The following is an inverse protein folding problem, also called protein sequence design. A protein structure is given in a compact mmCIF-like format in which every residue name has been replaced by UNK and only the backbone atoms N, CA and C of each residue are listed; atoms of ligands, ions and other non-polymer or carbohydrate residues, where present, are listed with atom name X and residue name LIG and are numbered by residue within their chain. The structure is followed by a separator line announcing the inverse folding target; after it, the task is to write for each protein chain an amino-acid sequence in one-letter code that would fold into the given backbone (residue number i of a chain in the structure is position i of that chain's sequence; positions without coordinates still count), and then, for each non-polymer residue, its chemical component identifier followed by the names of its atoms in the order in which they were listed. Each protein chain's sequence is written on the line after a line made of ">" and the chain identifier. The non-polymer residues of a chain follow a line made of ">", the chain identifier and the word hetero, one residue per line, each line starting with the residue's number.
data_IF_423736663928
#
_entry.id   IF_423736663928
#
_cell.length_a   1.000
_cell.length_b   1.000
_cell.length_c   1.000
_cell.angle_alpha   90.00
_cell.angle_beta   90.00
_cell.angle_gamma   90.00
#
_symmetry.space_group_name_H-M   'P 1'
#
loop_
_entity.id
_entity.type
_entity.pdbx_description
1 polymer ?
#
# COMPACT_ATOMS: atom_id res chain seq x y z
N UNK A 1 -42.78 -42.01 -15.69
CA UNK A 1 -41.74 -40.58 -16.38
C UNK A 1 -41.78 -39.92 -14.33
N UNK A 2 -40.58 -40.29 -14.18
CA UNK A 2 -40.21 -39.90 -12.30
C UNK A 2 -38.96 -38.00 -12.98
N UNK A 3 -39.58 -36.68 -12.29
CA UNK A 3 -38.83 -36.20 -12.91
C UNK A 3 -38.11 -35.75 -11.42
N UNK A 4 -36.48 -35.61 -11.94
CA UNK A 4 -35.32 -35.84 -11.28
C UNK A 4 -35.11 -34.42 -11.24
N UNK A 5 -35.67 -34.25 -9.83
CA UNK A 5 -35.51 -32.65 -10.01
C UNK A 5 -33.48 -32.44 -9.26
N UNK A 6 -33.02 -31.78 -10.43
CA UNK A 6 -31.47 -31.38 -10.34
C UNK A 6 -31.07 -30.33 -10.23
N UNK A 7 -31.13 -30.64 -8.30
CA UNK A 7 -30.76 -28.92 -7.48
C UNK A 7 -29.52 -28.96 -7.94
N UNK A 8 -28.87 -28.01 -8.72
CA UNK A 8 -27.73 -27.09 -9.12
C UNK A 8 -27.52 -26.22 -7.59
N UNK A 9 -26.66 -27.36 -6.90
CA UNK A 9 -25.82 -26.80 -5.67
C UNK A 9 -24.84 -25.63 -6.43
N UNK A 10 -25.56 -24.67 -6.48
CA UNK A 10 -24.73 -23.11 -6.59
C UNK A 10 -23.72 -22.92 -5.87
N UNK A 11 -22.35 -23.41 -5.59
CA UNK A 11 -21.59 -23.18 -4.46
C UNK A 11 -21.38 -21.72 -4.85
N UNK A 12 -21.63 -20.49 -3.73
CA UNK A 12 -21.20 -19.35 -3.75
C UNK A 12 -19.72 -20.02 -3.63
N UNK A 13 -18.64 -19.80 -4.46
CA UNK A 13 -17.21 -19.56 -3.95
C UNK A 13 -17.00 -18.25 -3.75
N UNK A 14 -17.26 -18.03 -1.91
CA UNK A 14 -16.71 -16.46 -1.65
C UNK A 14 -15.44 -16.88 -2.14
N UNK A 15 -15.26 -16.09 -2.74
CA UNK A 15 -13.36 -15.45 -2.81
C UNK A 15 -13.06 -15.00 -1.98
N UNK A 16 -11.95 -16.24 -1.45
CA UNK A 16 -11.53 -15.64 -0.05
C UNK A 16 -10.45 -14.66 -0.98
N UNK A 17 -10.88 -13.49 -0.94
CA UNK A 17 -9.99 -12.37 -0.91
C UNK A 17 -8.15 -12.54 -0.23
N UNK A 18 -7.40 -12.56 -1.54
CA UNK A 18 -6.26 -12.50 -1.23
C UNK A 18 -5.47 -12.13 -0.09
N UNK A 19 -5.85 -12.01 1.18
CA UNK A 19 -5.31 -11.17 2.17
C UNK A 19 -5.26 -10.01 1.88
N UNK A 20 -5.10 -8.96 1.01
CA UNK A 20 -4.77 -8.18 0.99
C UNK A 20 -6.21 -6.74 1.48
N UNK A 21 -5.86 -6.27 1.61
CA UNK A 21 -6.58 -4.95 1.85
C UNK A 21 -7.14 -4.10 0.74
N UNK A 22 -8.62 -3.56 0.74
CA UNK A 22 -9.31 -2.91 -0.17
C UNK A 22 -9.15 -1.76 0.46
N UNK A 23 -8.57 -1.04 -0.99
CA UNK A 23 -8.91 0.85 -0.20
C UNK A 23 -9.62 1.03 -1.29
N UNK A 24 -10.91 1.93 -1.49
CA UNK A 24 -11.15 2.53 -2.13
C UNK A 24 -11.03 4.10 -2.14
N UNK A 25 -10.74 4.46 -2.85
CA UNK A 25 -10.17 5.85 -3.40
C UNK A 25 -11.29 6.81 -4.08
N UNK A 26 -11.64 7.34 -2.50
CA UNK A 26 -12.49 7.82 -3.15
C UNK A 26 -12.58 9.45 -3.81
N UNK A 27 -14.14 10.40 -4.43
CA UNK A 27 -13.47 11.13 -5.50
C UNK A 27 -12.71 12.55 -4.44
N UNK A 28 -11.77 12.92 -5.22
CA UNK A 28 -10.96 14.30 -4.06
C UNK A 28 -11.32 15.31 -4.54
N UNK A 29 -10.97 16.41 -3.10
CA UNK A 29 -11.90 17.65 -3.02
C UNK A 29 -10.55 18.21 -2.83
N UNK A 30 -10.95 19.53 -3.60
CA UNK A 30 -10.08 20.52 -3.94
C UNK A 30 -10.70 22.26 -3.83
N UNK A 31 -9.41 22.94 -3.50
CA UNK A 31 -9.66 24.76 -3.69
C UNK A 31 -10.46 24.78 -5.14
N UNK A 32 -11.08 25.27 -4.92
CA UNK A 32 -11.78 25.95 -6.41
C UNK A 32 -10.60 26.86 -7.51
N UNK A 33 -9.93 27.22 -6.79
CA UNK A 33 -9.25 27.86 -7.31
C UNK A 33 -8.02 27.07 -7.97
N UNK A 34 -8.21 26.20 -7.64
CA UNK A 34 -6.92 25.06 -8.71
C UNK A 34 -7.09 24.74 -9.92
N UNK A 35 -8.38 24.50 -10.40
CA UNK A 35 -8.87 23.59 -11.13
C UNK A 35 -8.47 22.16 -11.40
N UNK A 36 -9.18 21.70 -12.77
CA UNK A 36 -9.42 20.22 -11.98
C UNK A 36 -8.01 19.03 -12.71
N UNK A 37 -7.25 20.10 -13.84
CA UNK A 37 -6.46 19.16 -14.43
C UNK A 37 -5.10 18.65 -13.70
N UNK A 38 -4.93 19.42 -12.62
CA UNK A 38 -3.39 18.92 -12.13
C UNK A 38 -3.94 18.10 -10.70
N UNK A 39 -5.38 18.21 -9.93
CA UNK A 39 -6.19 17.13 -9.71
C UNK A 39 -6.36 15.58 -9.95
N UNK A 40 -6.65 15.29 -10.89
CA UNK A 40 -6.67 14.27 -11.71
C UNK A 40 -5.37 13.41 -11.91
N UNK A 41 -4.48 14.51 -12.58
CA UNK A 41 -2.94 13.99 -12.57
C UNK A 41 -2.58 13.18 -11.24
N UNK A 42 -3.02 13.96 -9.88
CA UNK A 42 -2.16 13.59 -8.84
C UNK A 42 -3.10 12.38 -8.22
N UNK A 43 -4.48 12.13 -8.74
CA UNK A 43 -5.00 11.36 -8.52
C UNK A 43 -4.45 10.19 -8.88
N UNK A 44 -4.37 9.95 -10.22
CA UNK A 44 -3.37 8.79 -10.76
C UNK A 44 -2.37 8.36 -10.22
N UNK A 45 -1.72 9.46 -9.62
CA UNK A 45 -0.08 9.26 -8.61
C UNK A 45 -0.39 8.67 -7.98
N UNK A 46 -1.38 8.92 -6.92
CA UNK A 46 -1.36 8.28 -5.75
C UNK A 46 -2.06 6.63 -5.79
N UNK A 47 -3.37 6.96 -6.99
CA UNK A 47 -3.32 5.04 -7.00
C UNK A 47 -2.62 4.13 -7.91
N UNK A 48 -1.56 5.12 -8.51
CA UNK A 48 -0.61 4.30 -8.95
C UNK A 48 0.26 4.27 -7.87
N UNK A 49 1.07 5.06 -7.03
CA UNK A 49 1.87 4.65 -5.97
C UNK A 49 1.25 3.94 -4.94
N UNK A 50 -0.13 3.58 -4.45
CA UNK A 50 -0.34 2.51 -3.59
C UNK A 50 -0.47 1.41 -4.36
N UNK A 51 -0.68 1.00 -5.35
CA UNK A 51 -0.68 -0.30 -6.29
C UNK A 51 0.74 -0.85 -6.55
N UNK A 52 1.72 0.58 -6.43
CA UNK A 52 3.14 -0.53 -6.93
C UNK A 52 3.55 -1.34 -6.20
N UNK A 53 3.08 -1.33 -4.76
CA UNK A 53 3.20 -2.27 -3.59
C UNK A 53 2.90 -3.77 -3.92
N UNK A 54 1.99 -3.56 -5.07
CA UNK A 54 1.27 -4.93 -5.24
C UNK A 54 0.46 -5.98 -4.27
N UNK A 55 0.58 -4.95 -2.98
CA UNK A 55 0.15 -5.91 -1.35
C UNK A 55 -1.41 -5.10 -1.33
N UNK A 56 -2.09 -4.03 -1.96
CA UNK A 56 -3.93 -3.09 -2.00
C UNK A 56 -3.88 -3.84 -3.05
N UNK A 57 -5.69 -4.16 -2.91
CA UNK A 57 -6.74 -3.89 -3.97
C UNK A 57 -7.21 -2.44 -4.05
N UNK A 58 -6.73 -1.73 -5.42
CA UNK A 58 -7.76 -0.33 -5.21
C UNK A 58 -8.31 -0.22 -5.87
N UNK A 59 -9.60 0.20 -5.46
CA UNK A 59 -10.88 0.44 -6.26
C UNK A 59 -11.24 1.86 -6.19
N UNK A 60 -11.46 2.32 -7.81
CA UNK A 60 -11.44 3.72 -8.14
C UNK A 60 -12.89 4.15 -8.19
N UNK A 61 -13.47 5.23 -6.97
CA UNK A 61 -14.79 5.77 -7.40
C UNK A 61 -15.21 6.40 -8.43
N UNK A 62 -14.17 6.97 -9.40
CA UNK A 62 -14.26 7.18 -10.64
C UNK A 62 -14.57 6.44 -11.56
N UNK A 63 -14.30 5.04 -11.31
CA UNK A 63 -14.21 4.27 -12.28
C UNK A 63 -15.56 3.60 -12.28
N UNK A 64 -16.15 3.15 -10.99
CA UNK A 64 -17.92 2.76 -9.91
C UNK A 64 -18.67 2.74 -10.61
N UNK A 65 -19.52 2.68 -11.68
CA UNK A 65 -20.86 3.46 -12.02
C UNK A 65 -21.92 3.79 -11.16
N UNK A 66 -21.92 2.85 -10.01
CA UNK A 66 -22.55 2.63 -8.64
C UNK A 66 -22.59 3.81 -7.75
N UNK A 67 -21.41 3.89 -7.91
CA UNK A 67 -20.99 5.39 -6.80
C UNK A 67 -20.64 6.44 -7.12
N UNK A 68 -20.68 6.45 -8.74
CA UNK A 68 -21.47 7.63 -9.56
C UNK A 68 -22.63 7.86 -9.44
N UNK A 69 -23.40 6.42 -9.81
CA UNK A 69 -25.27 7.04 -9.51
C UNK A 69 -25.10 7.97 -8.01
N UNK A 70 -24.54 7.37 -6.97
CA UNK A 70 -24.78 7.56 -5.80
C UNK A 70 -24.57 9.10 -4.88
N UNK A 71 -23.28 9.49 -6.06
CA UNK A 71 -22.82 10.82 -5.86
C UNK A 71 -23.57 12.00 -6.46
N UNK A 72 -23.99 11.38 -7.71
CA UNK A 72 -25.33 12.47 -8.67
C UNK A 72 -26.62 12.37 -7.94
N UNK A 73 -27.08 11.37 -7.44
CA UNK A 73 -28.17 11.30 -6.22
C UNK A 73 -28.09 12.50 -4.77
N UNK A 74 -26.48 12.63 -4.42
CA UNK A 74 -26.45 13.19 -3.37
C UNK A 74 -26.19 15.01 -3.94
N UNK A 75 -25.61 14.45 -5.44
CA UNK A 75 -26.20 16.33 -5.92
C UNK A 75 -27.41 16.76 -5.91
N UNK A 76 -28.79 15.77 -5.67
CA UNK A 76 -30.05 16.94 -5.77
C UNK A 76 -30.28 16.40 -4.35
N UNK A 77 -30.54 17.87 -3.85
CA UNK A 77 -31.35 18.36 -2.99
C UNK A 77 -31.96 17.28 -1.77
N UNK A 78 -32.64 16.50 -2.41
CA UNK A 78 -33.41 15.69 -2.05
C UNK A 78 -32.85 14.04 -1.02
N UNK A 79 -31.13 13.87 -0.89
CA UNK A 79 -30.92 12.86 -0.70
C UNK A 79 -29.54 13.15 0.33
N UNK A 80 -29.33 14.30 1.04
CA UNK A 80 -28.43 14.99 1.48
C UNK A 80 -28.05 14.01 2.92
N UNK A 81 -28.93 12.94 3.14
CA UNK A 81 -28.85 12.69 4.70
C UNK A 81 -28.17 11.21 4.72
N UNK A 82 -27.72 9.97 3.74
CA UNK A 82 -27.56 9.27 4.06
C UNK A 82 -26.20 8.37 3.85
N UNK A 83 -25.45 8.76 4.46
CA UNK A 83 -24.06 8.31 5.19
C UNK A 83 -23.91 6.91 4.93
N UNK A 84 -24.90 5.89 5.28
CA UNK A 84 -25.44 4.70 5.16
C UNK A 84 -25.45 3.70 3.80
N UNK A 85 -25.89 4.60 2.45
CA UNK A 85 -26.32 3.88 1.41
C UNK A 85 -25.19 3.85 0.91
N UNK A 86 -23.89 5.20 0.75
CA UNK A 86 -22.65 4.73 0.53
C UNK A 86 -21.75 3.96 0.73
N UNK A 87 -21.46 3.67 2.28
CA UNK A 87 -20.90 2.84 2.90
C UNK A 87 -21.62 0.94 2.51
N UNK A 88 -22.74 1.15 2.38
CA UNK A 88 -23.17 -0.42 1.95
C UNK A 88 -22.97 -0.53 0.43
N UNK A 89 -22.66 0.64 -0.35
CA UNK A 89 -22.10 0.07 -1.76
C UNK A 89 -20.44 0.13 -2.09
N UNK A 90 -19.79 0.92 -0.33
CA UNK A 90 -18.72 0.26 -0.46
C UNK A 90 -18.36 -1.08 0.20
N UNK A 91 -19.43 -1.72 0.49
CA UNK A 91 -19.22 -2.78 1.38
C UNK A 91 -19.65 -3.80 0.20
N UNK A 92 -20.38 -3.60 -0.28
CA UNK A 92 -20.36 -4.70 -1.13
C UNK A 92 -19.41 -4.94 -2.39
N UNK A 93 -18.37 -3.66 -2.27
CA UNK A 93 -17.64 -3.95 -3.12
C UNK A 93 -16.10 -4.21 -2.58
N UNK A 94 -16.46 -4.88 -1.20
CA UNK A 94 -15.39 -5.71 -0.65
C UNK A 94 -14.43 -4.81 0.36
N UNK A 95 -14.59 -3.26 0.04
CA UNK A 95 -13.80 -2.14 0.55
C UNK A 95 -13.42 -1.99 2.44
N UNK A 96 -12.32 -2.22 2.71
CA UNK A 96 -11.44 -2.25 3.94
C UNK A 96 -11.67 -1.37 4.60
N UNK A 97 -11.40 -0.09 3.56
CA UNK A 97 -11.19 1.43 3.57
C UNK A 97 -11.17 1.93 2.55
N UNK A 98 -11.71 3.16 3.02
CA UNK A 98 -11.90 4.49 1.94
C UNK A 98 -10.65 5.56 2.29
N UNK A 99 -10.63 5.74 1.36
CA UNK A 99 -9.00 6.94 0.90
C UNK A 99 -9.99 7.98 0.64
N UNK A 100 -9.68 9.09 1.54
CA UNK A 100 -10.13 10.79 1.02
C UNK A 100 -9.00 11.40 1.11
N UNK A 101 -8.79 12.66 -0.26
CA UNK A 101 -7.86 13.58 0.05
C UNK A 101 -8.80 14.59 0.01
N UNK A 102 -8.45 15.78 0.43
CA UNK A 102 -8.50 17.14 0.07
C UNK A 102 -6.96 18.10 -0.22
N UNK A 103 -7.23 18.68 -1.31
CA UNK A 103 -6.03 19.47 -1.96
C UNK A 103 -6.39 20.90 -2.01
N UNK A 104 -5.23 21.22 -0.82
CA UNK A 104 -5.35 22.81 -0.64
C UNK A 104 -4.50 23.83 -1.59
N UNK A 105 -3.52 23.19 -2.18
CA UNK A 105 -2.56 23.56 -3.21
C UNK A 105 -2.26 22.92 -4.32
N UNK A 106 -1.89 23.29 -5.27
CA UNK A 106 -0.94 22.81 -6.13
C UNK A 106 -0.69 23.86 -7.45
N UNK A 107 0.20 24.57 -7.41
CA UNK A 107 1.28 25.42 -8.33
C UNK A 107 2.57 25.34 -7.96
N UNK A 108 3.04 26.31 -8.65
CA UNK A 108 4.91 26.88 -8.49
C UNK A 108 4.87 27.79 -8.03
N UNK A 109 6.14 27.73 -6.52
CA UNK A 109 7.09 29.12 -6.88
C UNK A 109 7.93 29.23 -7.93
N UNK A 110 8.35 30.32 -7.83
CA UNK A 110 9.31 31.63 -9.09
C UNK A 110 10.81 31.66 -8.38
N UNK A 111 11.89 31.05 -9.28
CA UNK A 111 13.01 31.31 -8.24
C UNK A 111 13.44 31.85 -9.72
N UNK A 112 14.64 32.56 -9.10
CA UNK A 112 16.05 33.01 -10.00
C UNK A 112 17.07 32.32 -9.78
N UNK A 113 18.21 32.17 -10.81
CA UNK A 113 19.49 31.79 -10.99
C UNK A 113 19.74 33.29 -10.55
N UNK A 114 21.32 32.84 -10.12
CA UNK A 114 22.50 33.92 -10.36
C UNK A 114 22.71 34.54 -11.54
N UNK A 115 22.32 33.61 -12.87
CA UNK A 115 22.71 34.25 -13.95
C UNK A 115 21.68 34.68 -14.84
N UNK A 116 20.26 34.65 -13.54
CA UNK A 116 19.07 35.76 -13.96
C UNK A 116 18.24 34.76 -14.67
N UNK A 117 18.32 33.18 -15.29
CA UNK A 117 17.83 32.76 -15.38
C UNK A 117 16.49 32.17 -14.53
N UNK A 118 15.15 31.83 -15.19
CA UNK A 118 14.13 31.25 -14.04
C UNK A 118 14.26 29.78 -14.33
N UNK A 119 13.88 29.34 -12.54
CA UNK A 119 13.36 27.71 -12.56
C UNK A 119 12.18 27.98 -11.73
N UNK A 120 11.82 27.08 -11.11
CA UNK A 120 10.01 26.55 -10.31
C UNK A 120 10.22 25.71 -9.61
N UNK A 121 9.71 25.52 -8.58
CA UNK A 121 9.87 24.29 -7.77
C UNK A 121 7.98 24.10 -7.42
N UNK A 122 7.86 23.25 -7.01
CA UNK A 122 6.54 22.72 -7.36
C UNK A 122 5.93 22.83 -5.81
N UNK A 123 4.54 23.01 -5.54
CA UNK A 123 4.17 23.50 -4.14
C UNK A 123 3.10 22.53 -4.35
N UNK A 124 2.47 21.54 -3.70
CA UNK A 124 1.41 20.80 -3.23
C UNK A 124 1.08 20.52 -2.12
N UNK A 125 -0.06 20.97 -1.72
CA UNK A 125 -0.54 20.62 -0.21
C UNK A 125 -1.74 19.86 -0.46
N UNK A 126 -1.86 18.68 0.41
CA UNK A 126 -3.27 17.69 0.15
C UNK A 126 -3.42 17.01 1.78
N UNK A 127 -4.53 16.78 2.10
CA UNK A 127 -4.49 15.89 3.51
C UNK A 127 -5.32 14.42 2.89
N UNK A 128 -4.46 13.61 3.53
CA UNK A 128 -4.83 11.87 2.93
C UNK A 128 -5.90 11.67 4.06
N UNK A 129 -6.66 11.03 4.41
CA UNK A 129 -7.29 10.39 5.30
C UNK A 129 -7.65 9.08 5.12
N UNK A 130 -7.23 8.02 5.76
CA UNK A 130 -7.87 6.87 5.57
C UNK A 130 -9.42 6.04 6.62
N UNK A 131 -10.03 6.00 6.13
CA UNK A 131 -11.22 6.18 6.99
C UNK A 131 -11.85 3.94 7.08
N UNK A 132 -11.94 3.25 8.10
CA UNK A 132 -12.90 2.00 8.13
C UNK A 132 -14.15 2.12 7.47
N UNK A 133 -14.45 1.54 6.84
CA UNK A 133 -15.50 1.03 5.92
C UNK A 133 -16.95 0.80 6.85
N UNK A 134 -16.17 0.01 7.86
CA UNK A 134 -16.97 -1.04 8.81
C UNK A 134 -17.60 -0.01 9.85
N UNK A 135 -16.76 0.66 10.57
CA UNK A 135 -17.37 1.54 11.47
C UNK A 135 -17.30 3.09 11.47
N UNK A 136 -16.80 3.30 10.38
CA UNK A 136 -16.21 4.98 9.93
C UNK A 136 -15.34 5.66 10.74
N UNK A 137 -14.38 4.82 11.66
CA UNK A 137 -13.22 4.91 12.51
C UNK A 137 -12.31 5.58 11.45
N UNK A 138 -11.35 6.94 11.68
CA UNK A 138 -9.92 7.18 10.96
C UNK A 138 -8.94 6.16 11.14
N UNK A 139 -8.51 5.69 10.48
CA UNK A 139 -7.11 4.82 11.07
C UNK A 139 -6.25 6.01 10.51
N UNK A 140 -5.64 6.36 9.66
CA UNK A 140 -4.53 7.20 9.70
C UNK A 140 -5.43 8.60 9.33
N UNK A 141 -4.69 10.09 9.73
CA UNK A 141 -5.22 10.99 8.74
C UNK A 141 -3.67 11.81 8.68
N UNK A 142 -3.33 12.69 7.56
CA UNK A 142 -1.79 12.96 7.33
C UNK A 142 -1.62 13.82 6.73
N UNK A 143 -1.46 15.27 6.82
CA UNK A 143 -0.52 16.07 5.93
C UNK A 143 0.37 15.78 4.86
N UNK A 144 0.40 15.93 3.61
CA UNK A 144 1.36 16.11 2.75
C UNK A 144 1.87 17.43 2.31
N UNK A 145 3.09 18.29 2.55
CA UNK A 145 3.27 19.40 2.19
C UNK A 145 5.07 19.14 1.73
N UNK A 146 4.48 19.28 -0.22
CA UNK A 146 5.36 19.51 -0.93
C UNK A 146 5.93 20.89 -1.19
N UNK A 147 7.08 21.59 -0.54
CA UNK A 147 7.65 22.90 -0.41
C UNK A 147 9.05 22.94 -0.88
N UNK A 148 9.72 23.79 -0.75
CA UNK A 148 11.15 23.74 -0.92
C UNK A 148 12.35 22.74 -0.80
N UNK A 149 12.16 21.96 -0.01
CA UNK A 149 13.49 20.67 -0.21
C UNK A 149 12.73 19.34 -0.14
N UNK A 150 11.20 19.65 -0.17
CA UNK A 150 10.56 18.69 -0.38
C UNK A 150 9.92 18.64 -1.66
N UNK A 151 9.66 19.64 -2.57
CA UNK A 151 9.21 19.88 -3.97
C UNK A 151 10.34 19.27 -4.85
N UNK A 152 9.70 18.65 -6.16
CA UNK A 152 10.97 19.08 -7.29
C UNK A 152 10.47 20.49 -8.10
N UNK A 153 12.06 20.05 -9.09
CA UNK A 153 12.02 21.61 -10.33
C UNK A 153 11.55 21.22 -11.42
N UNK A 154 11.61 22.28 -12.26
CA UNK A 154 11.48 22.16 -13.63
C UNK A 154 11.50 23.88 -14.31
N UNK A 155 11.57 23.89 -15.12
CA UNK A 155 12.25 25.07 -16.28
C UNK A 155 10.85 25.73 -16.44
N UNK A 156 9.53 24.46 -16.02
CA UNK A 156 8.37 25.67 -16.10
C UNK A 156 7.47 25.53 -15.29
N UNK A 157 6.47 25.92 -14.91
CA UNK A 157 5.35 25.77 -14.24
C UNK A 157 4.87 24.41 -13.53
N UNK A 158 4.56 23.92 -15.12
CA UNK A 158 3.95 22.52 -15.25
C UNK A 158 5.05 21.37 -14.91
N UNK A 159 6.28 21.95 -15.75
CA UNK A 159 7.33 20.68 -15.33
C UNK A 159 7.50 20.32 -13.93
N UNK A 160 7.49 21.74 -13.08
CA UNK A 160 7.69 21.31 -11.63
C UNK A 160 6.35 21.01 -11.07
N UNK A 161 5.58 21.15 -11.53
CA UNK A 161 4.36 20.46 -10.67
C UNK A 161 4.17 18.93 -11.04
N UNK A 162 4.61 18.54 -12.31
CA UNK A 162 4.10 17.24 -12.39
C UNK A 162 5.15 16.42 -12.00
N UNK A 163 6.75 17.26 -11.57
CA UNK A 163 8.03 16.04 -11.13
C UNK A 163 7.46 16.32 -10.04
N UNK A 164 7.04 17.27 -8.93
CA UNK A 164 6.63 17.32 -7.40
C UNK A 164 5.46 15.69 -7.48
N UNK A 165 4.42 15.66 -8.52
CA UNK A 165 3.28 14.81 -8.47
C UNK A 165 3.91 13.94 -8.45
N UNK A 166 5.07 13.01 -9.67
CA UNK A 166 5.16 12.10 -9.43
C UNK A 166 6.48 11.76 -8.05
N UNK A 167 6.99 12.46 -7.62
CA UNK A 167 7.11 12.06 -6.09
C UNK A 167 6.20 11.39 -5.13
N UNK A 168 5.05 12.50 -5.36
CA UNK A 168 3.98 11.82 -4.52
C UNK A 168 3.99 10.39 -4.65
N UNK A 169 4.20 9.73 -5.93
CA UNK A 169 4.35 8.78 -6.27
C UNK A 169 4.76 7.57 -5.41
N UNK A 170 5.92 8.20 -5.16
CA UNK A 170 6.92 7.39 -4.59
C UNK A 170 6.80 7.65 -2.64
N UNK A 171 5.87 8.81 -2.14
CA UNK A 171 5.52 9.03 -0.87
C UNK A 171 4.21 8.28 -0.59
N UNK A 172 3.30 7.57 -1.69
CA UNK A 172 2.47 6.63 -1.71
C UNK A 172 2.80 5.61 -1.18
N UNK A 173 3.64 4.81 -2.18
CA UNK A 173 4.22 3.68 -1.77
C UNK A 173 5.06 3.92 -0.95
N UNK A 174 5.89 4.79 -0.05
CA UNK A 174 5.90 4.96 1.39
C UNK A 174 4.95 4.41 2.32
N UNK A 175 3.61 5.04 2.17
CA UNK A 175 2.35 5.21 3.22
C UNK A 175 2.17 4.02 3.00
N UNK A 176 2.12 2.92 2.29
CA UNK A 176 1.73 1.85 2.22
C UNK A 176 2.43 0.78 3.08
N UNK A 177 3.15 0.91 2.81
CA UNK A 177 4.69 0.34 3.86
C UNK A 177 4.70 0.84 5.14
N UNK A 178 4.59 2.08 5.67
CA UNK A 178 3.77 2.53 6.77
C UNK A 178 2.67 2.04 7.68
N UNK A 179 2.09 1.91 6.72
CA UNK A 179 0.58 1.49 7.47
C UNK A 179 0.30 -0.05 7.12
N UNK A 180 0.81 -0.82 6.30
CA UNK A 180 -0.41 -2.07 5.81
C UNK A 180 0.95 -2.94 5.91
N UNK A 181 1.43 -3.71 7.22
CA UNK A 181 2.48 -4.42 7.44
C UNK A 181 2.09 -5.61 6.41
N UNK A 182 3.28 -5.76 5.93
CA UNK A 182 3.08 -7.27 5.04
C UNK A 182 3.89 -8.61 5.87
N UNK A 183 2.81 -9.63 6.59
CA UNK A 183 3.38 -10.36 7.67
C UNK A 183 3.46 -11.71 6.82
N UNK A 184 3.89 -12.73 7.60
CA UNK A 184 3.65 -14.28 6.83
C UNK A 184 4.72 -15.07 7.84
N UNK A 185 4.41 -16.59 7.87
CA UNK A 185 5.13 -17.04 8.44
C UNK A 185 6.59 -18.23 7.86
N UNK A 186 7.13 -18.56 8.74
CA UNK A 186 8.07 -19.74 8.04
C UNK A 186 7.78 -21.19 8.14
N UNK A 187 7.74 -21.07 7.19
CA UNK A 187 6.84 -23.25 6.50
C UNK A 187 7.56 -23.85 7.05
N UNK A 188 8.90 -23.78 6.69
CA UNK A 188 10.14 -24.83 6.89
C UNK A 188 11.53 -24.09 6.66
N UNK A 189 12.33 -24.74 7.24
CA UNK A 189 13.60 -24.69 7.13
C UNK A 189 14.16 -25.45 6.11
N UNK A 190 14.90 -24.81 4.95
CA UNK A 190 15.23 -25.94 4.03
C UNK A 190 16.99 -26.46 4.52
N UNK A 191 17.47 -25.78 4.48
CA UNK A 191 19.06 -26.12 4.80
C UNK A 191 19.32 -25.63 6.02
N UNK A 192 20.52 -26.58 6.58
CA UNK A 192 21.44 -25.64 7.51
C UNK A 192 22.63 -26.48 7.95
N UNK A 193 23.45 -25.39 8.78
CA UNK A 193 24.82 -25.17 8.73
C UNK A 193 24.85 -25.66 10.07
N UNK A 194 25.63 -26.39 10.06
CA UNK A 194 26.34 -27.37 11.93
C UNK A 194 26.87 -25.29 12.42
N UNK A 195 27.33 -24.32 11.95
CA UNK A 195 27.42 -23.52 13.04
C UNK A 195 26.95 -22.44 12.97
N UNK A 196 26.25 -22.25 12.08
CA UNK A 196 25.40 -20.66 11.59
C UNK A 196 23.89 -21.08 11.63
N UNK A 197 23.90 -22.52 11.87
CA UNK A 197 22.04 -22.39 12.25
C UNK A 197 21.30 -22.84 10.43
N UNK A 198 20.07 -22.60 10.44
CA UNK A 198 19.62 -22.35 9.48
C UNK A 198 19.59 -21.18 8.39
N UNK A 199 20.06 -21.50 7.12
CA UNK A 199 20.47 -20.83 6.23
C UNK A 199 19.63 -20.52 4.78
N UNK A 200 18.99 -21.34 4.97
CA UNK A 200 17.58 -20.81 4.38
C UNK A 200 16.63 -21.44 4.12
N UNK A 201 15.42 -20.73 4.33
CA UNK A 201 13.72 -21.12 4.64
C UNK A 201 13.34 -20.82 3.73
N UNK A 202 11.51 -21.45 3.98
CA UNK A 202 10.26 -20.85 3.17
C UNK A 202 9.42 -19.68 3.78
N UNK A 203 8.68 -19.17 3.42
CA UNK A 203 8.23 -18.23 3.94
C UNK A 203 6.36 -18.55 2.97
N UNK A 204 5.86 -18.35 3.63
CA UNK A 204 4.23 -18.22 3.09
C UNK A 204 3.92 -17.12 2.62
N UNK A 205 4.77 -16.73 1.77
CA UNK A 205 4.38 -15.24 0.74
C UNK A 205 5.06 -15.59 -0.08
N UNK A 206 4.08 -15.05 -1.46
CA UNK A 206 4.98 -15.22 -2.40
C UNK A 206 4.22 -13.95 -3.93
N UNK A 207 4.32 -13.83 -5.02
CA UNK A 207 4.12 -12.64 -6.05
C UNK A 207 2.41 -12.25 -5.61
N UNK A 208 1.47 -12.85 -4.80
CA UNK A 208 0.71 -12.41 -5.06
C UNK A 208 0.25 -11.13 -3.85
N UNK A 209 1.07 -11.24 -2.65
CA UNK A 209 1.52 -10.81 -1.81
C UNK A 209 2.56 -9.39 -1.65
N UNK A 210 3.00 -9.20 -3.33
CA UNK A 210 3.73 -8.42 -3.92
C UNK A 210 5.29 -8.58 -3.42
N UNK A 211 5.85 -9.54 -2.96
CA UNK A 211 6.90 -10.22 -2.18
C UNK A 211 8.04 -10.36 -3.45
N UNK A 212 9.39 -9.75 -3.99
CA UNK A 212 9.91 -9.90 -4.84
C UNK A 212 11.65 -10.22 -4.68
N UNK A 213 12.25 -10.66 -5.18
CA UNK A 213 13.92 -11.01 -5.21
C UNK A 213 14.45 -9.67 -4.17
N UNK A 214 15.24 -10.18 -3.14
CA UNK A 214 16.10 -9.27 -2.75
C UNK A 214 15.57 -8.47 -1.33
N UNK A 215 13.64 -8.20 -1.30
CA UNK A 215 13.08 -8.01 -0.14
C UNK A 215 13.38 -8.40 1.28
N UNK A 216 13.53 -7.69 2.26
CA UNK A 216 14.22 -8.48 3.83
C UNK A 216 13.03 -8.56 4.75
N UNK A 217 13.06 -9.57 5.25
CA UNK A 217 12.05 -9.72 6.50
C UNK A 217 12.27 -9.97 7.96
N UNK A 218 12.28 -9.43 8.79
CA UNK A 218 12.66 -10.04 10.29
C UNK A 218 11.38 -11.07 11.03
N UNK A 219 12.66 -11.48 11.15
CA UNK A 219 11.75 -12.74 11.99
C UNK A 219 12.10 -12.82 13.53
N UNK A 220 10.46 -12.92 13.74
CA UNK A 220 10.19 -12.41 15.01
C UNK A 220 9.96 -13.82 15.57
N UNK A 221 9.99 -14.47 17.16
CA UNK A 221 8.69 -15.47 17.88
C UNK A 221 8.00 -14.55 18.21
N UNK A 222 6.67 -14.78 18.27
CA UNK A 222 5.17 -14.03 19.45
C UNK A 222 5.37 -14.98 20.45
N UNK A 223 5.17 -14.42 21.53
CA UNK A 223 4.81 -14.99 22.41
C UNK A 223 3.84 -14.33 23.52
N UNK A 224 3.10 -14.98 24.03
CA UNK A 224 1.65 -14.66 24.98
C UNK A 224 2.25 -14.50 26.51
N UNK A 225 1.83 -13.26 26.93
CA UNK A 225 2.14 -12.42 28.11
C UNK A 225 1.20 -11.44 29.12
N UNK A 226 0.30 -12.29 29.71
CA UNK A 226 -0.80 -11.37 30.82
C UNK A 226 -1.85 -11.38 29.19
N UNK A 227 -1.78 -12.14 28.54
CA UNK A 227 -2.98 -11.88 27.33
C UNK A 227 -2.60 -10.73 26.23
N UNK A 228 -1.22 -10.60 26.30
CA UNK A 228 -0.76 -9.51 25.18
C UNK A 228 0.36 -10.12 24.34
N UNK A 229 0.23 -10.21 23.18
CA UNK A 229 1.50 -10.75 22.17
C UNK A 229 2.24 -10.04 22.19
N UNK A 230 3.47 -10.41 22.72
CA UNK A 230 4.97 -9.74 22.50
C UNK A 230 5.89 -10.68 20.90
N UNK A 231 6.19 -9.88 20.47
CA UNK A 231 7.39 -10.18 19.49
C UNK A 231 9.03 -10.28 20.01
N UNK A 232 9.62 -10.85 19.10
CA UNK A 232 11.25 -10.65 19.66
C UNK A 232 11.60 -11.00 18.55
N UNK A 233 12.54 -10.16 18.04
CA UNK A 233 13.24 -10.47 16.83
C UNK A 233 14.42 -11.44 17.34
N UNK A 234 14.67 -12.47 16.54
CA UNK A 234 15.79 -13.87 16.73
C UNK A 234 16.13 -13.92 15.20
N UNK A 235 16.31 -13.15 14.14
CA UNK A 235 16.88 -13.05 13.11
C UNK A 235 16.25 -12.29 11.90
N UNK A 236 17.08 -12.46 10.90
CA UNK A 236 16.45 -11.61 9.51
C UNK A 236 16.77 -12.68 8.08
N UNK A 237 16.14 -12.40 7.26
CA UNK A 237 16.08 -13.46 6.03
C UNK A 237 15.65 -11.86 4.88
N UNK A 238 16.15 -13.00 3.45
CA UNK A 238 16.29 -11.77 2.28
C UNK A 238 15.78 -12.97 1.45
N UNK A 239 14.70 -12.74 0.44
CA UNK A 239 13.86 -13.46 -0.53
C UNK A 239 14.90 -13.59 -1.35
N UNK A 240 15.39 -14.84 -1.91
CA UNK A 240 16.53 -15.24 -2.82
C UNK A 240 15.50 -15.97 -4.15
N UNK A 241 14.30 -16.57 -3.82
CA UNK A 241 13.58 -16.65 -5.28
C UNK A 241 11.92 -16.55 -4.86
N UNK A 242 11.14 -16.18 -5.59
CA UNK A 242 9.81 -16.12 -5.59
C UNK A 242 9.13 -17.49 -6.10
N UNK A 243 8.56 -18.16 -5.17
CA UNK A 243 8.10 -19.73 -5.86
C UNK A 243 6.73 -19.63 -6.06
N UNK A 244 6.18 -18.43 -6.99
CA UNK A 244 4.83 -18.76 -7.30
C UNK A 244 3.78 -17.50 -6.15
N UNK A 245 2.74 -17.62 -6.14
CA UNK A 245 1.51 -16.80 -5.58
C UNK A 245 1.81 -16.39 -4.32
N UNK A 246 2.70 -17.55 -3.49
CA UNK A 246 1.83 -17.95 -1.88
C UNK A 246 3.63 -18.29 -1.21
N UNK A 247 4.37 -18.19 -2.11
CA UNK A 247 5.99 -18.75 -1.41
C UNK A 247 6.63 -18.32 -1.90
N UNK A 248 8.08 -18.18 -1.31
CA UNK A 248 9.58 -17.89 -1.61
C UNK A 248 10.33 -18.48 -0.41
N UNK A 249 11.23 -18.82 -1.35
CA UNK A 249 12.85 -19.50 -1.09
C UNK A 249 13.62 -17.86 -0.11
N UNK A 250 14.04 -17.86 1.26
CA UNK A 250 14.40 -17.29 1.41
C UNK A 250 16.63 -17.63 2.18
N UNK A 251 17.63 -16.61 1.80
CA UNK A 251 18.20 -16.86 2.59
C UNK A 251 18.11 -16.04 4.15
N UNK A 252 18.92 -16.82 5.38
CA UNK A 252 18.90 -15.90 6.41
C UNK A 252 20.09 -15.26 6.48
N UNK A 253 19.98 -14.20 6.58
CA UNK A 253 21.16 -13.27 6.39
C UNK A 253 21.40 -13.00 8.13
N UNK A 254 21.13 -12.86 9.27
CA UNK A 254 21.06 -13.13 10.73
C UNK A 254 20.26 -13.83 11.32
N UNK A 255 21.02 -14.71 12.61
CA UNK A 255 20.30 -15.65 13.62
C UNK A 255 19.61 -16.70 12.78
N UNK A 256 20.67 -17.35 12.29
CA UNK A 256 20.45 -18.99 11.59
C UNK A 256 20.04 -19.97 12.89
N UNK A 257 21.35 -19.56 14.06
CA UNK A 257 20.83 -20.52 15.08
C UNK A 257 19.62 -20.73 16.13
N UNK A 258 19.42 -19.02 16.37
CA UNK A 258 17.96 -18.66 16.96
C UNK A 258 16.55 -19.19 15.81
N UNK A 259 16.93 -18.96 15.50
CA UNK A 259 15.68 -19.46 14.02
C UNK A 259 15.76 -21.22 14.00
N UNK A 260 16.56 -21.52 14.08
CA UNK A 260 17.09 -22.97 14.19
C UNK A 260 16.53 -23.85 15.43
N UNK A 261 16.92 -23.06 16.40
CA UNK A 261 15.98 -23.37 17.71
C UNK A 261 14.64 -22.85 18.03
N UNK A 262 14.66 -21.87 17.33
CA UNK A 262 12.78 -21.77 17.71
C UNK A 262 12.42 -22.41 16.50
N UNK A 263 12.44 -23.06 15.77
CA UNK A 263 11.70 -24.16 14.96
C UNK A 263 11.72 -25.73 15.77
N UNK A 264 13.06 -25.99 16.35
CA UNK A 264 13.28 -27.40 16.74
C UNK A 264 12.56 -26.97 18.17
N UNK A 265 12.11 -25.71 19.08
CA UNK A 265 11.15 -25.81 20.28
C UNK A 265 9.68 -25.54 19.49
N UNK A 266 9.76 -25.72 18.24
CA UNK A 266 8.12 -25.07 17.91
C UNK A 266 7.46 -24.02 18.33
N UNK A 267 8.41 -23.09 18.75
CA UNK A 267 7.81 -21.90 18.58
C UNK A 267 6.90 -21.56 17.56
N UNK A 268 5.79 -20.82 17.34
CA UNK A 268 5.47 -19.82 16.91
C UNK A 268 6.47 -18.41 15.93
N UNK A 269 6.52 -18.16 14.78
CA UNK A 269 7.53 -17.63 14.03
C UNK A 269 6.54 -16.75 13.39
N UNK A 270 7.10 -15.66 12.66
CA UNK A 270 6.23 -14.61 11.81
C UNK A 270 7.31 -14.06 11.31
N UNK A 271 7.39 -13.87 10.25
CA UNK A 271 8.11 -12.94 9.33
C UNK A 271 7.64 -11.48 9.04
N UNK A 272 8.01 -10.15 9.30
CA UNK A 272 7.50 -8.72 8.85
C UNK A 272 8.23 -8.25 8.05
N UNK A 273 8.19 -7.79 7.22
CA UNK A 273 8.77 -7.09 5.79
C UNK A 273 9.37 -5.76 6.54
N UNK A 274 10.42 -5.92 5.80
CA UNK A 274 11.14 -4.32 6.29
C UNK A 274 11.49 -3.58 4.82
N UNK A 275 10.88 -2.64 4.76
CA UNK A 275 11.31 -1.87 3.61
C UNK A 275 12.38 -1.22 3.49
N UNK A 276 13.15 -1.29 2.56
CA UNK A 276 15.02 -0.53 2.37
C UNK A 276 14.87 0.59 1.75
N UNK A 277 15.51 1.71 2.18
CA UNK A 277 15.17 3.18 1.36
C UNK A 277 15.18 2.51 -0.20
N UNK A 278 15.94 1.76 -0.92
CA UNK A 278 15.69 1.26 -2.38
C UNK A 278 13.88 0.85 -2.57
N UNK A 279 13.36 0.42 -1.39
CA UNK A 279 12.28 -0.01 -2.09
C UNK A 279 11.11 1.35 -2.02
N UNK A 280 11.30 2.33 -1.64
CA UNK A 280 10.87 3.74 -1.73
C UNK A 280 10.82 4.49 -3.22
N UNK A 281 12.16 3.98 -4.01
CA UNK A 281 12.73 4.89 -5.29
C UNK A 281 12.07 3.60 -6.48
N UNK A 282 11.41 4.34 -6.98
CA UNK A 282 11.03 3.56 -8.51
C UNK A 282 12.28 3.40 -9.15
N UNK A 283 12.01 2.40 -10.20
CA UNK A 283 13.41 1.74 -11.16
C UNK A 283 13.49 2.50 -11.83
N UNK A 284 13.24 3.95 -12.19
CA UNK A 284 13.64 4.70 -13.39
C UNK A 284 14.53 5.84 -12.37
N UNK A 285 15.08 5.92 -11.21
CA UNK A 285 16.39 6.56 -10.79
C UNK A 285 17.63 5.55 -10.86
N UNK A 286 17.24 4.66 -10.97
CA UNK A 286 18.82 3.34 -10.91
C UNK A 286 19.34 3.83 -12.06
N UNK A 287 19.37 4.98 -12.84
CA UNK A 287 19.98 4.63 -14.47
C UNK A 287 21.08 5.89 -14.09
N UNK A 288 20.68 6.98 -12.85
CA UNK A 288 21.30 8.30 -13.12
C UNK A 288 22.79 8.08 -12.23
N UNK A 289 22.89 7.17 -11.89
CA UNK A 289 23.95 6.71 -10.80
C UNK A 289 25.44 5.87 -11.44
N UNK A 290 25.20 6.09 -12.75
CA UNK A 290 26.47 5.08 -13.49
C UNK A 290 27.04 6.73 -13.46
#
# INVERSE_FOLDING_TARGET
>A
MLAMCMCAYLGLFAQEGSGKDVILVDYFTYTESIGDSYPTTLRHAVIGGLQATGRLVIIDADAESGLKLEKDRRNSEEAMGDATARRSEMKKLGANYMLKIHVTQMDASQEKKDDGSTWYSGLINFTLTLVNVEDGTVKVSKPFNYAGLNAKYGDTKEAAITATIDYVKISMKKFVNDNFDLKASIVAIENVDKKKGAVSLYIDCGESMGVKKGHTFIVRVEKQVAGKTLYTEIGRVKVDEVQGDDMSLCKVTKGGVEIQKADQDKKKMVVTYKPSVLDGVGSSIKEGLK
#
